data_IF_214444149468
#
_entry.id   IF_214444149468
#
_cell.length_a   1.000
_cell.length_b   1.000
_cell.length_c   1.000
_cell.angle_alpha   90.00
_cell.angle_beta   90.00
_cell.angle_gamma   90.00
#
_symmetry.space_group_name_H-M   'P 1'
#
loop_
_entity.id
_entity.type
_entity.pdbx_description
1 polymer ?
#
# COMPACT_ATOMS: atom_id res chain seq x y z
N UNK A 1 -22.34 -8.22 43.22
CA UNK A 1 -22.05 -7.42 42.39
C UNK A 1 -22.29 -8.64 41.07
N UNK A 2 -23.68 -9.02 40.53
CA UNK A 2 -23.81 -7.71 39.44
C UNK A 2 -22.62 -7.11 38.48
N UNK A 3 -22.70 -7.90 37.21
CA UNK A 3 -23.56 -8.52 36.09
C UNK A 3 -23.02 -8.88 34.39
N UNK A 4 -23.78 -9.98 34.08
CA UNK A 4 -24.02 -9.84 32.79
C UNK A 4 -22.90 -9.50 31.83
N UNK A 5 -22.33 -9.93 30.49
CA UNK A 5 -22.79 -9.93 29.25
C UNK A 5 -21.89 -11.44 28.62
N UNK A 6 -23.25 -12.10 27.90
CA UNK A 6 -23.49 -11.55 26.65
C UNK A 6 -23.15 -12.77 25.47
N UNK A 7 -23.73 -14.02 25.49
CA UNK A 7 -24.44 -14.23 24.38
C UNK A 7 -24.38 -14.67 23.24
N UNK A 8 -23.83 -15.09 22.76
CA UNK A 8 -24.38 -16.12 21.15
C UNK A 8 -24.79 -15.48 19.96
N UNK A 9 -24.55 -16.36 19.15
CA UNK A 9 -25.29 -16.25 17.55
C UNK A 9 -23.73 -15.99 16.11
N UNK A 10 -23.58 -16.83 15.23
CA UNK A 10 -24.67 -17.69 14.66
C UNK A 10 -23.82 -18.60 14.28
N UNK A 11 -24.34 -19.73 14.04
CA UNK A 11 -24.37 -20.48 12.80
C UNK A 11 -23.95 -21.20 11.61
N UNK A 12 -23.22 -22.81 11.82
CA UNK A 12 -24.19 -23.53 11.33
C UNK A 12 -24.60 -24.09 9.72
N UNK A 13 -24.21 -25.08 9.53
CA UNK A 13 -23.98 -25.99 7.73
C UNK A 13 -22.96 -25.40 6.99
N UNK A 14 -22.58 -26.74 6.39
CA UNK A 14 -23.12 -27.90 5.39
C UNK A 14 -22.89 -29.17 5.50
N UNK A 15 -23.79 -30.08 5.18
CA UNK A 15 -23.57 -31.29 5.20
C UNK A 15 -23.28 -32.27 4.36
N UNK A 16 -22.81 -33.15 4.39
CA UNK A 16 -22.80 -34.50 3.01
C UNK A 16 -21.30 -34.92 2.79
N UNK A 17 -21.22 -36.31 2.57
CA UNK A 17 -20.71 -36.71 1.46
C UNK A 17 -19.55 -37.06 0.67
N UNK A 18 -18.88 -37.88 0.60
CA UNK A 18 -17.41 -38.31 -0.24
C UNK A 18 -16.63 -37.84 -0.82
N UNK A 19 -15.24 -38.78 -0.72
CA UNK A 19 -13.85 -38.89 -1.23
C UNK A 19 -13.84 -38.09 -2.23
N UNK A 20 -13.03 -37.28 -2.05
CA UNK A 20 -11.11 -37.03 -2.50
C UNK A 20 -10.22 -36.01 -1.99
N UNK A 21 -9.24 -36.85 -1.87
CA UNK A 21 -7.72 -36.38 -1.05
C UNK A 21 -7.65 -35.00 -1.63
N UNK A 22 -7.80 -33.99 -0.87
CA UNK A 22 -6.44 -32.92 -1.40
C UNK A 22 -5.96 -32.31 -0.67
N UNK A 23 -4.60 -32.63 -0.67
CA UNK A 23 -3.35 -32.42 0.47
C UNK A 23 -3.54 -31.00 0.84
N UNK A 24 -3.55 -31.21 2.33
CA UNK A 24 -3.45 -30.08 3.05
C UNK A 24 -1.93 -28.85 3.19
N UNK A 25 -2.50 -28.48 2.32
CA UNK A 25 -1.09 -26.96 1.89
C UNK A 25 -1.29 -26.22 3.42
N UNK A 26 -0.04 -27.06 4.89
CA UNK A 26 0.57 -26.89 5.96
C UNK A 26 0.50 -24.99 5.37
N UNK A 27 -0.19 -24.04 5.34
CA UNK A 27 -0.33 -22.29 5.03
C UNK A 27 -0.05 -22.40 6.75
N UNK A 28 2.01 -21.69 6.71
CA UNK A 28 2.32 -21.67 7.60
C UNK A 28 1.79 -20.34 7.94
N UNK A 29 0.85 -19.99 8.42
CA UNK A 29 0.35 -18.75 9.35
C UNK A 29 1.25 -18.73 10.46
N UNK A 30 1.78 -17.25 9.85
CA UNK A 30 2.96 -16.28 10.70
C UNK A 30 1.79 -16.08 11.54
N UNK A 31 1.39 -16.44 12.80
CA UNK A 31 -0.05 -15.80 13.31
C UNK A 31 1.13 -15.01 14.51
N UNK A 32 1.33 -13.31 13.83
CA UNK A 32 1.92 -12.23 14.03
C UNK A 32 0.77 -11.95 14.95
N UNK A 33 1.39 -12.28 16.81
CA UNK A 33 0.42 -11.79 17.81
C UNK A 33 0.15 -10.80 18.06
N UNK A 34 -0.55 -9.77 17.01
CA UNK A 34 -1.01 -8.88 17.19
C UNK A 34 -1.83 -7.91 18.17
N UNK A 35 -1.31 -7.30 19.38
CA UNK A 35 -1.70 -6.63 21.06
C UNK A 35 -3.14 -6.03 20.46
N UNK A 36 -4.74 -6.26 20.56
CA UNK A 36 -5.07 -5.42 20.39
C UNK A 36 -5.83 -4.26 20.02
N UNK A 37 -4.73 -3.53 21.50
CA UNK A 37 -4.31 -1.97 21.28
C UNK A 37 -3.77 -1.52 20.01
N UNK A 38 -2.63 -2.42 19.35
CA UNK A 38 -1.66 -1.71 18.52
C UNK A 38 -2.56 -1.86 17.08
N UNK A 39 -3.43 -3.02 17.15
CA UNK A 39 -4.24 -2.81 15.77
C UNK A 39 -4.86 -2.20 15.88
N UNK A 40 -5.82 -1.75 17.12
CA UNK A 40 -6.72 -0.13 17.26
C UNK A 40 -5.70 0.72 16.31
N UNK A 41 -5.10 1.02 17.07
CA UNK A 41 -3.67 2.40 17.07
C UNK A 41 -3.73 2.48 15.31
N UNK A 42 -3.32 1.53 14.66
CA UNK A 42 -3.39 1.45 13.40
C UNK A 42 -4.45 1.97 12.61
N UNK A 43 -5.59 1.11 13.01
CA UNK A 43 -6.85 1.42 12.67
C UNK A 43 -7.25 3.01 12.15
N UNK A 44 -7.10 3.46 13.59
CA UNK A 44 -7.67 4.48 13.60
C UNK A 44 -6.79 6.02 13.06
N UNK A 45 -5.09 5.72 13.33
CA UNK A 45 -4.56 6.15 12.10
C UNK A 45 -4.84 6.37 10.58
N UNK A 46 -5.11 4.82 9.98
CA UNK A 46 -5.95 4.90 8.47
C UNK A 46 -6.45 5.58 8.31
N UNK A 47 -7.66 5.54 9.48
CA UNK A 47 -9.26 6.31 8.75
C UNK A 47 -9.04 7.48 9.39
N UNK A 48 -8.12 8.42 10.47
CA UNK A 48 -8.47 9.96 10.49
C UNK A 48 -7.09 10.90 9.81
N UNK A 49 -6.13 9.93 9.58
CA UNK A 49 -4.79 10.33 8.81
C UNK A 49 -5.01 10.06 7.16
N UNK A 50 -5.33 8.79 6.93
CA UNK A 50 -4.70 8.28 5.67
C UNK A 50 -5.98 8.17 4.66
N UNK A 51 -7.70 8.96 5.19
CA UNK A 51 -8.76 8.74 4.82
C UNK A 51 -9.60 7.71 4.25
N UNK A 52 -9.26 6.39 4.80
CA UNK A 52 -9.86 5.14 4.52
C UNK A 52 -11.10 4.67 5.16
N UNK A 53 -12.07 4.21 4.70
CA UNK A 53 -13.24 3.75 5.06
C UNK A 53 -12.81 2.65 6.55
N UNK A 54 -13.68 3.06 7.20
CA UNK A 54 -13.62 1.43 8.16
C UNK A 54 -12.92 -0.04 7.77
N UNK A 55 -13.47 -0.19 6.99
CA UNK A 55 -13.33 -1.72 6.02
C UNK A 55 -12.00 -1.52 5.97
N UNK A 56 -11.94 -0.67 5.19
CA UNK A 56 -10.34 -0.38 4.10
C UNK A 56 -9.54 -0.55 5.38
N UNK A 57 -9.32 0.35 6.75
CA UNK A 57 -8.63 0.50 7.35
C UNK A 57 -8.09 -1.00 8.42
N UNK A 58 -9.46 -1.39 8.64
CA UNK A 58 -9.01 -2.98 8.85
C UNK A 58 -9.06 -3.72 8.02
N UNK A 59 -8.88 -4.07 6.96
CA UNK A 59 -8.23 -4.61 5.87
C UNK A 59 -6.39 -4.38 5.99
N UNK A 60 -6.36 -2.89 5.63
CA UNK A 60 -4.61 -2.72 5.52
C UNK A 60 -3.91 -2.62 6.97
N UNK A 61 -4.87 -2.60 7.87
CA UNK A 61 -4.10 -2.94 9.06
C UNK A 61 -3.38 -3.88 9.34
N UNK A 62 -4.17 -5.21 9.15
CA UNK A 62 -3.41 -6.60 9.20
C UNK A 62 -1.83 -6.22 8.51
N UNK A 63 -1.34 -5.91 7.54
CA UNK A 63 0.05 -5.74 7.11
C UNK A 63 0.55 -4.74 7.51
N UNK A 64 0.29 -3.99 8.86
CA UNK A 64 0.89 -2.68 9.28
C UNK A 64 1.33 -3.27 10.48
N UNK A 65 2.36 -2.51 11.34
CA UNK A 65 3.01 -2.69 12.18
C UNK A 65 3.94 -1.51 12.97
N UNK A 66 3.14 -0.50 13.46
CA UNK A 66 4.19 0.85 13.48
C UNK A 66 3.10 1.18 15.27
N UNK A 67 4.07 1.64 15.75
CA UNK A 67 3.77 2.05 17.66
C UNK A 67 3.29 3.72 17.11
N UNK A 68 3.88 4.12 16.41
CA UNK A 68 4.24 6.22 16.51
C UNK A 68 4.26 6.73 15.07
N UNK A 69 3.19 7.46 14.80
CA UNK A 69 2.77 8.04 13.28
C UNK A 69 3.86 8.56 12.93
N UNK A 70 5.42 8.98 13.41
CA UNK A 70 6.06 9.85 12.92
C UNK A 70 6.76 9.14 11.98
N UNK A 71 6.96 7.91 11.38
CA UNK A 71 7.30 7.47 10.06
C UNK A 71 5.88 7.46 9.13
N UNK A 72 5.01 6.75 9.38
CA UNK A 72 3.31 7.26 8.26
C UNK A 72 3.27 8.46 8.02
N UNK A 73 3.82 9.84 8.81
CA UNK A 73 3.54 11.26 8.95
C UNK A 73 4.60 11.63 7.84
N UNK A 74 5.69 10.78 8.44
CA UNK A 74 6.91 11.50 6.89
C UNK A 74 6.53 10.88 5.82
N UNK A 75 6.18 10.07 5.53
CA UNK A 75 5.67 9.40 3.88
C UNK A 75 4.48 10.73 3.62
N UNK A 76 3.58 10.35 4.38
CA UNK A 76 2.13 11.50 3.82
C UNK A 76 2.91 12.88 3.37
N UNK A 77 3.81 13.60 4.06
CA UNK A 77 4.45 15.26 3.88
C UNK A 77 5.08 14.24 2.85
N UNK A 78 5.93 13.74 2.53
CA UNK A 78 6.56 13.67 1.57
C UNK A 78 5.55 13.41 0.22
N UNK A 79 4.51 12.40 0.17
CA UNK A 79 3.49 12.27 -0.92
C UNK A 79 3.07 13.79 -1.16
N UNK A 80 2.54 14.49 -0.21
CA UNK A 80 1.50 16.04 -0.16
C UNK A 80 3.18 16.68 -0.70
N UNK A 81 4.17 16.91 -0.70
CA UNK A 81 5.35 17.71 -1.33
C UNK A 81 5.38 17.50 -2.82
N UNK A 82 5.15 16.32 -3.28
CA UNK A 82 5.33 16.08 -4.36
C UNK A 82 3.55 15.89 -5.27
N UNK A 83 3.30 16.78 -5.07
CA UNK A 83 2.24 17.30 -5.25
C UNK A 83 0.60 16.38 -5.32
N UNK A 84 0.49 15.04 -4.29
CA UNK A 84 -0.48 14.07 -4.37
C UNK A 84 -1.69 14.55 -3.53
N UNK A 85 -2.77 14.56 -4.11
CA UNK A 85 -3.80 15.30 -3.20
C UNK A 85 -3.84 13.85 -2.31
N UNK A 86 -5.04 14.67 -0.98
CA UNK A 86 -5.55 13.43 -0.63
C UNK A 86 -6.57 11.96 -0.94
N UNK A 87 -6.99 12.16 -1.97
CA UNK A 87 -7.72 11.50 -2.79
C UNK A 87 -6.75 10.38 -3.42
N UNK A 88 -5.98 10.28 -3.76
CA UNK A 88 -4.82 9.91 -4.31
C UNK A 88 -3.93 9.03 -3.55
N UNK A 89 -3.72 10.22 -2.26
CA UNK A 89 -3.29 9.74 -1.51
C UNK A 89 -3.23 8.41 -0.72
N UNK A 90 -5.04 8.35 -0.07
CA UNK A 90 -5.75 7.29 0.05
C UNK A 90 -5.99 6.28 -0.70
N UNK A 91 -5.76 6.24 -1.86
CA UNK A 91 -6.01 5.20 -2.43
C UNK A 91 -5.01 4.53 -2.63
N UNK A 92 -3.59 5.50 -2.87
CA UNK A 92 -2.31 4.78 -3.09
C UNK A 92 -1.90 3.59 -1.49
N UNK A 93 -2.45 4.17 -0.63
CA UNK A 93 -2.21 3.73 0.71
C UNK A 93 -3.12 2.58 1.10
N UNK A 94 -4.49 2.44 0.44
CA UNK A 94 -5.14 1.31 0.01
C UNK A 94 -4.65 0.28 -0.05
N UNK A 95 -4.10 0.60 -1.34
CA UNK A 95 -4.09 -0.73 -2.62
C UNK A 95 -2.54 -1.14 -1.88
N UNK A 96 -1.48 -0.09 -1.49
CA UNK A 96 -0.40 -0.52 -0.93
C UNK A 96 0.38 0.04 0.76
N UNK A 97 -0.55 -0.57 1.61
CA UNK A 97 -0.47 0.28 3.04
C UNK A 97 1.04 -0.22 3.71
N UNK A 98 1.89 -0.86 2.87
CA UNK A 98 3.19 -1.33 3.40
C UNK A 98 4.21 0.36 3.06
N UNK A 99 3.26 1.18 2.06
CA UNK A 99 4.24 2.36 1.51
C UNK A 99 4.50 3.28 2.88
N UNK A 100 3.63 2.76 4.19
CA UNK A 100 3.97 4.08 5.35
C UNK A 100 5.07 3.53 6.47
N UNK A 101 5.56 2.33 5.61
CA UNK A 101 6.66 1.46 6.31
C UNK A 101 7.74 1.98 5.94
N UNK A 102 7.95 2.42 4.91
CA UNK A 102 9.16 2.93 4.58
C UNK A 102 9.90 4.00 4.41
N UNK A 103 11.45 4.34 4.11
CA UNK A 103 12.19 5.66 4.96
C UNK A 103 11.76 6.55 3.30
N UNK A 104 10.81 7.75 4.10
CA UNK A 104 10.95 8.41 2.54
C UNK A 104 11.76 8.66 2.01
N UNK A 105 12.82 9.61 2.65
CA UNK A 105 13.95 9.86 2.14
C UNK A 105 15.12 9.14 1.27
N UNK A 106 14.93 7.75 1.86
CA UNK A 106 16.02 6.75 1.42
C UNK A 106 15.38 6.02 0.61
N UNK A 107 13.95 6.06 0.21
CA UNK A 107 13.25 4.84 -0.92
C UNK A 107 12.33 5.07 -2.06
N UNK A 108 11.44 6.28 -1.43
CA UNK A 108 10.44 7.28 -2.25
C UNK A 108 11.05 8.47 -2.94
N UNK A 109 11.69 9.25 -2.47
CA UNK A 109 12.11 10.35 -3.14
C UNK A 109 13.07 10.19 -4.13
N UNK A 110 13.80 9.36 -3.90
CA UNK A 110 14.99 8.98 -5.12
C UNK A 110 14.52 8.43 -6.24
N UNK A 111 13.11 8.08 -5.96
CA UNK A 111 12.31 7.60 -7.30
C UNK A 111 12.06 8.83 -7.74
N UNK A 112 11.04 9.58 -6.83
CA UNK A 112 10.04 10.56 -7.35
C UNK A 112 10.89 11.74 -7.84
N UNK A 113 12.34 12.13 -7.30
CA UNK A 113 12.92 13.27 -7.73
C UNK A 113 13.40 12.48 -9.19
N UNK A 114 13.39 11.44 -9.38
CA UNK A 114 13.85 10.89 -11.07
C UNK A 114 12.98 11.30 -11.92
N UNK A 115 11.41 10.65 -11.62
CA UNK A 115 10.26 11.29 -12.61
C UNK A 115 9.85 12.51 -12.99
N UNK A 116 10.00 13.43 -11.38
CA UNK A 116 10.04 14.61 -12.00
C UNK A 116 11.03 15.58 -12.69
N UNK A 117 12.09 14.91 -12.90
CA UNK A 117 13.40 15.49 -13.64
C UNK A 117 13.38 15.26 -15.06
N UNK A 118 12.23 13.95 -15.06
CA UNK A 118 11.73 13.68 -16.51
C UNK A 118 10.29 14.18 -17.28
N UNK A 119 9.90 15.07 -15.70
CA UNK A 119 8.77 15.79 -16.05
C UNK A 119 7.45 15.25 -16.14
N UNK A 120 7.38 14.21 -15.06
CA UNK A 120 6.25 13.10 -14.60
C UNK A 120 5.93 13.58 -13.12
N UNK A 121 5.19 14.07 -12.90
CA UNK A 121 5.20 14.40 -11.51
C UNK A 121 3.42 14.78 -11.13
N UNK A 122 3.33 15.18 -10.05
CA UNK A 122 1.70 15.02 -9.67
C UNK A 122 0.86 14.10 -9.54
N UNK A 123 -0.83 14.25 -10.28
CA UNK A 123 -1.60 13.77 -10.19
C UNK A 123 -1.52 12.63 -11.18
N UNK A 124 -0.27 12.51 -12.25
CA UNK A 124 -0.30 11.67 -13.07
C UNK A 124 0.94 10.55 -12.77
N UNK A 125 2.09 10.98 -11.55
CA UNK A 125 2.59 10.25 -10.79
C UNK A 125 1.89 9.37 -9.87
N UNK A 126 0.93 10.10 -9.31
CA UNK A 126 0.73 9.53 -8.38
C UNK A 126 -1.15 8.11 -8.80
N UNK A 127 -1.29 8.59 -9.86
CA UNK A 127 -2.09 7.62 -10.63
C UNK A 127 -1.34 6.70 -11.01
N UNK A 128 -0.31 6.49 -11.69
CA UNK A 128 1.01 5.71 -11.95
C UNK A 128 1.68 4.74 -10.71
N UNK A 129 1.64 5.28 -9.79
CA UNK A 129 2.55 4.84 -8.79
C UNK A 129 1.25 3.76 -7.72
N UNK A 130 -0.27 4.69 -8.10
CA UNK A 130 -1.30 3.69 -7.53
C UNK A 130 -1.95 2.40 -7.95
N UNK A 131 -1.52 2.34 -9.35
CA UNK A 131 -2.06 1.34 -9.97
C UNK A 131 -0.67 0.48 -10.24
N UNK A 132 0.48 0.71 -9.70
CA UNK A 132 1.98 -0.04 -10.15
C UNK A 132 2.81 -0.43 -8.53
N UNK A 133 1.95 -0.86 -7.82
CA UNK A 133 2.46 -1.08 -6.47
C UNK A 133 4.27 -1.66 -6.82
N UNK A 134 4.59 -2.45 -8.08
CA UNK A 134 6.07 -3.09 -8.05
C UNK A 134 7.05 -2.27 -8.33
N UNK A 135 6.28 -0.79 -8.70
CA UNK A 135 7.18 0.22 -8.99
C UNK A 135 7.92 0.92 -7.77
N UNK A 136 7.01 1.03 -6.67
CA UNK A 136 7.75 1.24 -5.36
C UNK A 136 8.70 0.14 -4.75
N UNK A 137 8.22 -0.69 -4.87
CA UNK A 137 9.08 -2.22 -4.46
C UNK A 137 10.37 -1.99 -5.02
N UNK A 138 10.47 -1.74 -6.41
CA UNK A 138 11.44 -1.81 -7.13
C UNK A 138 12.60 -0.72 -6.49
N UNK A 139 14.11 -1.49 -6.78
CA UNK A 139 15.19 -0.52 -6.12
C UNK A 139 15.14 0.37 -7.21
N UNK A 140 15.21 1.99 -6.81
CA UNK A 140 15.61 3.21 -7.65
C UNK A 140 16.56 3.26 -9.25
N UNK A 141 17.69 2.43 -8.92
CA UNK A 141 18.77 2.26 -9.64
C UNK A 141 17.90 1.18 -11.29
N UNK A 142 17.31 0.27 -10.68
CA UNK A 142 16.36 -0.39 -12.13
C UNK A 142 15.11 0.57 -12.58
N UNK A 143 14.60 1.36 -11.79
CA UNK A 143 13.78 2.23 -12.57
C UNK A 143 14.48 2.90 -13.81
N UNK A 144 15.41 3.66 -13.34
CA UNK A 144 16.65 4.77 -14.14
C UNK A 144 16.34 3.72 -15.47
N UNK A 145 17.56 2.92 -14.99
CA UNK A 145 18.02 1.90 -16.05
C UNK A 145 16.96 1.08 -17.26
N UNK A 146 15.45 0.89 -16.38
CA UNK A 146 14.58 0.56 -17.64
C UNK A 146 14.09 1.86 -18.20
N UNK A 147 13.73 2.87 -17.43
CA UNK A 147 13.61 4.25 -18.13
C UNK A 147 14.83 4.31 -19.49
N UNK A 148 15.52 4.23 -19.04
CA UNK A 148 17.27 4.64 -20.11
C UNK A 148 16.87 3.59 -21.01
N UNK A 149 16.58 2.67 -21.10
CA UNK A 149 16.12 1.17 -22.06
C UNK A 149 15.21 1.45 -22.53
N UNK A 150 14.12 2.68 -22.30
CA UNK A 150 13.02 2.19 -22.90
C UNK A 150 13.28 3.93 -23.44
N UNK A 151 14.15 4.94 -23.65
CA UNK A 151 14.70 5.88 -23.94
C UNK A 151 15.42 6.06 -24.87
N UNK A 152 16.49 4.73 -24.80
CA UNK A 152 17.47 4.29 -26.40
C UNK A 152 16.51 3.85 -27.53
N UNK A 153 15.43 3.15 -27.09
CA UNK A 153 14.31 2.98 -28.47
C UNK A 153 13.52 3.89 -28.69
N UNK A 154 13.12 4.86 -28.35
CA UNK A 154 12.04 6.40 -28.88
C UNK A 154 13.11 7.07 -28.31
N UNK A 155 14.00 7.17 -28.24
CA UNK A 155 14.59 8.71 -28.54
C UNK A 155 14.59 9.71 -28.04
N UNK A 156 13.60 9.77 -26.61
CA UNK A 156 13.07 10.61 -26.30
C UNK A 156 12.24 10.42 -24.94
N UNK A 157 12.52 11.62 -24.09
CA UNK A 157 12.04 11.31 -22.36
C UNK A 157 10.57 11.52 -22.77
N UNK A 158 9.87 11.90 -23.59
CA UNK A 158 8.64 12.59 -23.70
C UNK A 158 7.65 11.42 -23.78
N UNK A 159 8.17 10.75 -24.98
CA UNK A 159 7.44 9.58 -25.53
C UNK A 159 7.80 8.38 -24.73
N UNK A 160 8.87 8.38 -23.80
CA UNK A 160 8.69 7.26 -22.52
C UNK A 160 7.44 7.70 -21.63
N UNK A 161 7.43 8.69 -21.39
CA UNK A 161 6.46 9.33 -20.36
C UNK A 161 4.78 8.82 -20.91
N UNK A 162 4.97 9.30 -21.76
CA UNK A 162 3.63 8.95 -22.87
C UNK A 162 3.44 7.44 -22.63
N UNK A 163 4.52 6.37 -22.86
CA UNK A 163 4.22 4.90 -23.00
C UNK A 163 3.87 4.59 -21.11
N UNK A 164 4.35 5.39 -20.59
CA UNK A 164 4.27 4.86 -18.87
C UNK A 164 2.99 5.27 -18.49
N UNK A 165 2.58 6.53 -19.04
CA UNK A 165 1.08 6.82 -18.55
C UNK A 165 -0.15 6.02 -19.82
N UNK A 166 0.26 5.69 -20.35
CA UNK A 166 -0.72 4.42 -21.25
C UNK A 166 -0.87 3.48 -20.08
N UNK A 167 -0.17 3.18 -19.07
CA UNK A 167 -0.07 1.84 -18.66
C UNK A 167 -0.73 2.28 -16.76
N UNK A 168 -1.15 3.66 -16.61
CA UNK A 168 -1.24 4.33 -15.58
C UNK A 168 -2.42 3.71 -14.97
#
# INVERSE_FOLDING_TARGET
MLSSLGRTVARSFINGGNSTTVSLIRFRSVFIHINSSSSSFVVNYLINSCGLSADEAISASKKLNFKTSSKPDSVLNLLENFGFTKPYISNLIKKNPLILLYNPEKTLKPKFDFFNSKGFSGIDLAKFLSSNKRILETKSQSIMLSFDILKNIVHCDKSVITIIKRNA
#
